data_IF_943501536105
#
_entry.id   IF_943501536105
#
_cell.length_a   1.000
_cell.length_b   1.000
_cell.length_c   1.000
_cell.angle_alpha   90.00
_cell.angle_beta   90.00
_cell.angle_gamma   90.00
#
_symmetry.space_group_name_H-M   'P 1'
#
loop_
_entity.id
_entity.type
_entity.pdbx_description
1 polymer ?
#
# COMPACT_ATOMS: atom_id res chain seq x y z
N UNK A 1 -21.50 -16.63 7.72
CA UNK A 1 -20.12 -16.63 8.19
C UNK A 1 -20.54 -15.74 9.47
N UNK A 2 -21.03 -16.43 10.46
CA UNK A 2 -20.70 -14.92 11.75
C UNK A 2 -19.99 -14.05 11.18
N UNK A 3 -19.96 -13.06 11.64
CA UNK A 3 -18.79 -11.97 11.46
C UNK A 3 -18.32 -11.78 12.27
N UNK A 4 -16.98 -12.55 12.04
CA UNK A 4 -15.62 -12.61 13.03
C UNK A 4 -15.09 -11.50 12.74
N UNK A 5 -14.40 -10.98 13.67
CA UNK A 5 -13.49 -9.53 13.69
C UNK A 5 -12.11 -9.57 12.32
N UNK A 6 -12.37 -8.44 11.38
CA UNK A 6 -11.37 -8.95 10.88
C UNK A 6 -9.80 -9.10 11.13
N UNK A 7 -8.91 -9.79 10.69
CA UNK A 7 -7.80 -10.15 10.65
C UNK A 7 -7.05 -9.22 9.41
N UNK A 8 -6.87 -7.88 9.27
CA UNK A 8 -6.27 -7.20 8.11
C UNK A 8 -4.40 -7.05 8.20
N UNK A 9 -4.37 -7.03 6.90
CA UNK A 9 -3.21 -6.94 6.57
C UNK A 9 -2.90 -6.18 5.53
N UNK A 10 -2.19 -5.19 5.28
CA UNK A 10 -1.78 -4.12 3.68
C UNK A 10 -1.04 -5.08 2.79
N UNK A 11 -1.29 -4.93 1.69
CA UNK A 11 -0.46 -5.10 0.12
C UNK A 11 -0.15 -4.30 -0.43
N UNK A 12 1.35 -3.95 -0.52
CA UNK A 12 1.34 -3.15 -1.48
C UNK A 12 1.72 -3.49 -3.03
N UNK A 13 1.27 -3.03 -4.21
CA UNK A 13 1.92 -3.21 -5.56
C UNK A 13 1.96 -2.42 -6.76
N UNK A 14 3.35 -2.85 -7.08
CA UNK A 14 3.91 -1.44 -8.36
C UNK A 14 2.88 -2.22 -10.09
N UNK A 15 2.51 -1.17 -10.39
CA UNK A 15 1.82 -1.69 -11.59
C UNK A 15 2.11 -0.96 -12.43
N UNK A 16 2.40 -1.38 -13.86
CA UNK A 16 3.30 -0.40 -14.65
C UNK A 16 4.55 -1.45 -15.80
N UNK A 17 4.81 -1.51 -16.67
CA UNK A 17 5.89 -2.02 -17.12
C UNK A 17 6.39 -3.37 -16.15
N UNK A 18 7.25 -4.51 -16.84
CA UNK A 18 7.39 -5.60 -15.97
C UNK A 18 8.70 -5.59 -14.89
N UNK A 19 9.62 -4.72 -15.59
CA UNK A 19 10.79 -4.26 -14.99
C UNK A 19 10.46 -3.51 -13.65
N UNK A 20 9.12 -2.82 -13.20
CA UNK A 20 8.75 -1.89 -12.31
C UNK A 20 7.63 -2.78 -11.41
N UNK A 21 7.55 -3.76 -11.73
CA UNK A 21 6.67 -4.85 -11.35
C UNK A 21 6.61 -5.44 -9.89
N UNK A 22 6.00 -5.45 -8.50
CA UNK A 22 6.57 -5.67 -7.21
C UNK A 22 5.52 -5.58 -6.28
N UNK A 23 5.70 -7.00 -5.39
CA UNK A 23 4.55 -6.83 -4.28
C UNK A 23 5.03 -7.23 -2.92
N UNK A 24 4.55 -6.62 -1.68
CA UNK A 24 5.30 -6.91 -0.34
C UNK A 24 3.75 -6.41 0.33
N UNK A 25 3.89 -7.07 1.42
CA UNK A 25 2.69 -6.97 2.24
C UNK A 25 3.24 -7.14 3.42
N UNK A 26 2.34 -6.49 4.37
CA UNK A 26 2.75 -6.64 6.45
C UNK A 26 2.39 -7.74 6.57
N UNK A 27 2.66 -8.27 8.00
CA UNK A 27 1.97 -9.43 8.53
C UNK A 27 0.17 -8.54 8.71
N UNK A 28 -0.25 -10.12 8.72
CA UNK A 28 -1.81 -10.11 9.67
C UNK A 28 -1.82 -9.40 11.09
N UNK A 29 -2.38 -8.72 11.44
CA UNK A 29 -3.02 -8.41 12.39
C UNK A 29 -3.74 -9.01 13.41
N UNK A 30 -4.40 -9.78 13.82
CA UNK A 30 -5.12 -10.98 14.16
C UNK A 30 -6.41 -9.63 15.39
N UNK A 31 -7.48 -10.06 14.86
CA UNK A 31 -8.34 -9.55 15.42
C UNK A 31 -8.74 -8.14 15.69
N UNK A 32 -8.17 -7.42 14.58
CA UNK A 32 -7.98 -5.59 14.44
C UNK A 32 -8.62 -5.30 13.59
N UNK A 33 -9.68 -5.24 13.26
CA UNK A 33 -10.14 -4.20 12.29
C UNK A 33 -10.53 -2.71 12.33
N UNK A 34 -10.21 -2.14 13.57
CA UNK A 34 -10.69 -0.76 14.31
C UNK A 34 -9.50 0.33 13.69
N UNK A 35 -8.32 -0.35 14.67
CA UNK A 35 -7.09 0.22 14.29
C UNK A 35 -6.07 -0.32 14.32
N UNK A 36 -5.73 -1.18 13.48
CA UNK A 36 -4.20 -2.16 13.00
C UNK A 36 -3.13 -1.32 12.84
N UNK A 37 -2.33 -1.86 13.72
CA UNK A 37 -0.70 -0.94 13.54
C UNK A 37 -0.02 -2.25 12.92
N UNK A 38 0.78 -1.67 12.26
CA UNK A 38 1.99 -2.81 11.35
C UNK A 38 3.26 -2.04 11.67
N UNK A 39 3.67 -1.11 11.82
CA UNK A 39 4.50 -0.52 11.78
C UNK A 39 6.08 -1.18 10.84
N UNK A 40 5.67 -1.46 9.63
CA UNK A 40 6.83 -1.75 8.76
C UNK A 40 7.08 -1.20 7.56
N UNK A 41 8.25 -1.19 6.78
CA UNK A 41 8.76 -0.52 5.79
C UNK A 41 9.04 -1.51 4.88
N UNK A 42 8.63 -0.92 3.73
CA UNK A 42 9.10 -1.92 2.34
C UNK A 42 9.73 -0.56 1.96
N UNK A 43 10.51 -0.99 0.87
CA UNK A 43 11.23 -0.53 -0.59
C UNK A 43 10.80 -1.05 -1.93
N UNK A 44 10.68 0.25 -2.48
CA UNK A 44 9.66 -0.24 -4.28
C UNK A 44 11.16 0.47 -4.50
N UNK A 45 11.76 -0.39 -5.96
CA UNK A 45 12.46 0.47 -7.43
C UNK A 45 12.13 0.39 -8.35
N UNK A 46 11.23 1.59 -9.12
CA UNK A 46 10.64 2.00 -10.19
C UNK A 46 11.84 2.45 -10.88
N UNK A 47 11.92 2.15 -11.77
CA UNK A 47 12.57 2.62 -13.38
C UNK A 47 12.07 3.39 -14.04
N UNK A 48 10.62 3.67 -14.10
CA UNK A 48 10.19 4.29 -15.46
C UNK A 48 8.62 5.24 -14.31
N UNK A 49 8.93 5.55 -13.64
CA UNK A 49 8.10 6.25 -12.64
C UNK A 49 6.26 6.99 -13.37
N UNK A 50 6.93 7.47 -14.35
CA UNK A 50 5.12 7.56 -15.34
C UNK A 50 4.64 6.86 -15.80
N UNK A 51 5.04 5.33 -16.20
CA UNK A 51 4.78 4.52 -16.29
C UNK A 51 4.42 3.68 -15.03
N UNK A 52 4.27 3.96 -14.33
CA UNK A 52 3.89 3.21 -12.73
C UNK A 52 2.68 3.73 -11.89
N UNK A 53 2.35 2.23 -11.17
CA UNK A 53 0.77 2.98 -10.41
C UNK A 53 1.30 2.25 -9.10
N UNK A 54 1.25 2.79 -8.08
CA UNK A 54 1.27 2.55 -7.07
C UNK A 54 -0.07 1.74 -6.37
N UNK A 55 -0.41 0.57 -5.84
CA UNK A 55 -1.77 0.07 -5.45
C UNK A 55 -1.79 -0.21 -4.08
N UNK A 56 -2.69 0.13 -3.27
CA UNK A 56 -2.82 -0.20 -1.45
C UNK A 56 -3.67 -0.98 -1.89
N UNK A 57 -3.75 -2.59 -1.20
CA UNK A 57 -4.86 -2.95 -0.51
C UNK A 57 -4.94 -3.67 0.72
N UNK A 58 -6.14 -3.21 1.43
CA UNK A 58 -6.22 -3.80 2.87
C UNK A 58 -7.06 -5.02 2.39
N UNK A 59 -6.71 -6.03 2.70
CA UNK A 59 -7.51 -7.28 2.93
C UNK A 59 -7.53 -8.26 4.12
N UNK A 60 -8.67 -8.75 4.57
CA UNK A 60 -8.69 -10.03 5.38
C UNK A 60 -8.49 -10.73 5.51
N UNK A 61 -7.51 -11.63 6.12
CA UNK A 61 -6.85 -12.84 6.28
C UNK A 61 -7.71 -14.27 6.86
N UNK A 62 -7.95 -14.67 5.47
CA UNK A 62 -8.55 -16.33 6.07
C UNK A 62 -8.25 -17.46 5.90
N UNK A 63 -8.28 -18.12 6.52
CA UNK A 63 -7.24 -19.37 7.26
C UNK A 63 -8.36 -20.62 6.15
N UNK A 64 -9.11 -20.25 5.94
CA UNK A 64 -10.27 -21.38 5.08
C UNK A 64 -10.32 -21.12 3.71
N UNK A 65 -10.74 -19.87 3.22
CA UNK A 65 -10.89 -19.48 2.16
C UNK A 65 -9.57 -18.27 1.60
N UNK A 66 -10.15 -17.80 0.40
CA UNK A 66 -9.47 -16.80 -0.15
C UNK A 66 -9.46 -15.43 0.51
N UNK A 67 -8.40 -14.38 0.51
CA UNK A 67 -8.22 -13.54 1.02
C UNK A 67 -9.30 -12.15 0.69
N UNK A 68 -10.21 -11.68 1.61
CA UNK A 68 -11.35 -10.37 1.35
C UNK A 68 -10.76 -9.76 0.97
N UNK A 69 -10.51 -8.93 0.00
CA UNK A 69 -10.25 -7.47 0.03
C UNK A 69 -11.14 -6.44 0.95
N UNK A 70 -10.72 -5.72 1.59
CA UNK A 70 -11.91 -4.88 2.68
C UNK A 70 -11.99 -3.43 1.72
N UNK A 71 -10.40 -2.76 1.32
CA UNK A 71 -10.84 -1.63 0.78
C UNK A 71 -8.92 -1.91 0.34
N UNK A 72 -8.97 -0.40 -0.68
CA UNK A 72 -8.12 -0.23 -1.84
C UNK A 72 -7.75 0.94 -1.82
N UNK A 73 -6.50 1.43 -2.47
CA UNK A 73 -6.00 2.85 -3.51
C UNK A 73 -5.22 2.40 -4.04
N UNK A 74 -5.35 3.38 -5.23
CA UNK A 74 -4.75 3.17 -6.20
C UNK A 74 -4.26 4.87 -6.85
N UNK A 75 -2.68 5.09 -7.06
CA UNK A 75 -2.50 6.08 -7.67
C UNK A 75 -1.19 6.31 -8.44
N UNK A 76 -1.16 7.13 -9.64
CA UNK A 76 0.13 7.02 -10.18
C UNK A 76 1.19 7.62 -9.62
N UNK A 77 2.48 6.95 -9.72
CA UNK A 77 3.55 7.10 -8.65
C UNK A 77 4.04 8.21 -8.54
N UNK A 78 3.68 9.40 -9.90
CA UNK A 78 4.13 10.71 -9.64
C UNK A 78 3.39 11.34 -8.98
N UNK A 79 2.09 10.98 -8.54
CA UNK A 79 1.38 11.74 -7.23
C UNK A 79 1.52 11.50 -6.25
N UNK A 80 2.51 10.48 -5.81
CA UNK A 80 2.98 10.04 -4.14
C UNK A 80 3.66 11.43 -3.54
N UNK A 81 3.35 11.96 -2.70
CA UNK A 81 4.30 12.87 -1.71
C UNK A 81 4.89 12.66 -0.20
N UNK A 82 6.02 12.97 -0.45
CA UNK A 82 6.95 13.05 0.84
C UNK A 82 6.03 13.00 1.74
N UNK A 83 6.68 12.36 3.31
CA UNK A 83 6.34 12.89 4.37
C UNK A 83 5.32 12.23 5.35
N UNK A 84 4.06 12.32 6.28
CA UNK A 84 3.30 11.75 6.55
C UNK A 84 2.10 12.11 5.85
N UNK A 85 1.69 11.06 5.61
CA UNK A 85 0.24 10.88 4.68
C UNK A 85 -1.13 10.13 4.85
N UNK A 86 -2.45 10.48 5.41
CA UNK A 86 -3.12 9.66 5.07
C UNK A 86 -3.67 9.34 3.73
N UNK A 87 -4.05 8.02 3.08
CA UNK A 87 -4.38 7.50 2.13
C UNK A 87 -5.74 7.08 2.03
N UNK A 88 -6.70 7.89 1.70
CA UNK A 88 -8.33 7.49 1.39
C UNK A 88 -7.99 6.33 1.11
N UNK A 89 -8.76 5.35 1.92
CA UNK A 89 -9.36 3.92 0.75
C UNK A 89 -10.90 3.84 0.39
N UNK A 90 -10.92 3.09 -0.84
CA UNK A 90 -12.09 2.39 -1.12
C UNK A 90 -12.56 1.56 -1.25
N UNK A 91 -14.22 1.29 -1.40
CA UNK A 91 -14.61 0.35 -0.93
C UNK A 91 -14.52 -1.01 -2.24
N UNK A 92 -14.59 -1.97 -2.03
CA UNK A 92 -14.78 -2.69 -4.01
C UNK A 92 -15.51 -2.15 -4.67
N UNK A 93 -16.84 -1.56 -4.11
CA UNK A 93 -17.61 -1.13 -5.55
C UNK A 93 -17.28 0.22 -5.60
N UNK A 94 -15.94 0.93 -5.40
CA UNK A 94 -15.49 2.03 -5.56
C UNK A 94 -16.04 3.02 -4.70
N UNK A 95 -17.11 2.79 -3.76
CA UNK A 95 -17.80 3.90 -2.90
C UNK A 95 -16.88 4.12 -2.06
N UNK A 96 -17.16 5.75 -1.13
CA UNK A 96 -16.21 6.43 -0.10
C UNK A 96 -16.26 5.66 0.81
N UNK A 97 -15.14 5.69 1.34
CA UNK A 97 -15.20 4.95 3.10
C UNK A 97 -14.27 5.67 3.76
N UNK A 98 -15.08 5.96 5.07
CA UNK A 98 -13.92 6.82 5.53
C UNK A 98 -12.75 6.34 6.56
N UNK A 99 -12.30 5.10 5.76
CA UNK A 99 -11.66 4.14 6.23
C UNK A 99 -9.84 4.75 5.82
N UNK A 100 -8.48 4.94 6.19
CA UNK A 100 -7.57 5.72 5.75
C UNK A 100 -6.24 4.98 6.31
N UNK A 101 -5.40 4.74 5.21
CA UNK A 101 -4.37 4.55 5.91
C UNK A 101 -3.08 5.64 5.82
N UNK A 102 -2.49 5.46 7.26
CA UNK A 102 -1.70 6.52 7.54
C UNK A 102 -0.18 6.18 7.60
N UNK A 103 0.62 6.69 6.44
CA UNK A 103 1.80 6.50 5.78
C UNK A 103 2.84 7.62 6.47
N UNK A 104 4.06 7.16 6.06
CA UNK A 104 5.28 8.32 5.86
C UNK A 104 5.46 7.61 4.35
N UNK A 105 6.27 8.40 4.16
CA UNK A 105 6.91 8.34 2.77
C UNK A 105 7.95 9.19 2.10
N UNK A 106 9.50 8.77 2.03
CA UNK A 106 10.40 9.16 1.66
C UNK A 106 11.67 8.38 0.11
N UNK A 107 10.57 9.78 -0.88
CA UNK A 107 11.39 9.84 -2.04
C UNK A 107 12.71 9.88 -2.07
N UNK A 108 13.97 8.92 -2.85
CA UNK A 108 15.14 9.20 -2.75
C UNK A 108 15.58 8.73 -4.25
N UNK A 109 15.65 10.10 -4.96
CA UNK A 109 16.40 9.45 -6.12
C UNK A 109 17.90 9.45 -6.40
N UNK A 110 18.00 8.12 -6.66
CA UNK A 110 19.78 7.69 -6.85
C UNK A 110 20.24 8.75 -8.14
N UNK A 111 20.61 9.63 -8.08
CA UNK A 111 21.20 10.78 -8.57
C UNK A 111 23.06 10.06 -9.18
N UNK A 112 22.67 9.08 -9.55
CA UNK A 112 23.76 8.51 -10.51
C UNK A 112 23.41 9.69 -12.03
N UNK A 113 23.99 10.66 -12.19
CA UNK A 113 23.78 11.51 -13.49
C UNK A 113 24.83 10.95 -14.85
N UNK A 114 24.69 9.54 -15.10
CA UNK A 114 25.04 8.75 -16.10
C UNK A 114 24.19 7.49 -15.84
N UNK A 115 23.07 7.29 -15.61
CA UNK A 115 22.15 6.51 -15.14
C UNK A 115 21.00 6.69 -15.60
N UNK A 116 19.74 6.30 -15.94
CA UNK A 116 18.64 6.93 -16.20
C UNK A 116 17.64 6.20 -14.98
N UNK A 117 17.85 5.97 -14.51
CA UNK A 117 16.79 5.14 -12.84
C UNK A 117 16.93 6.47 -11.62
N UNK A 118 15.66 6.47 -12.39
CA UNK A 118 14.75 7.00 -10.90
C UNK A 118 14.26 6.60 -9.86
N UNK A 119 14.86 5.89 -9.17
CA UNK A 119 14.40 5.44 -7.99
C UNK A 119 13.69 6.26 -6.89
N UNK A 120 11.87 5.36 -6.54
CA UNK A 120 11.39 5.96 -5.74
C UNK A 120 11.20 4.97 -4.90
N UNK A 121 11.99 4.95 -3.60
CA UNK A 121 12.13 4.92 -2.34
C UNK A 121 10.52 4.79 -1.79
N UNK A 122 10.04 4.44 -0.87
CA UNK A 122 8.56 4.72 0.16
C UNK A 122 8.54 3.60 1.34
N UNK A 123 8.99 4.26 2.08
CA UNK A 123 9.23 3.72 3.74
C UNK A 123 7.99 4.49 4.72
N UNK A 124 7.61 3.14 5.27
CA UNK A 124 6.84 3.53 6.38
C UNK A 124 5.51 3.45 6.33
N UNK A 125 4.90 2.36 5.99
CA UNK A 125 3.24 2.25 6.58
C UNK A 125 2.68 2.02 7.70
N UNK A 126 2.39 3.25 8.21
CA UNK A 126 2.56 3.17 9.72
C UNK A 126 0.87 2.46 10.31
N UNK A 127 -0.18 3.03 10.48
CA UNK A 127 -1.59 3.05 10.43
C UNK A 127 -2.31 2.54 9.60
N UNK A 128 -3.66 2.26 9.90
CA UNK A 128 -5.29 2.04 9.33
C UNK A 128 -6.11 3.12 10.30
N UNK A 129 -6.96 4.13 10.32
CA UNK A 129 -7.62 4.73 11.09
C UNK A 129 -8.89 3.92 10.21
N UNK A 130 -9.94 3.67 10.79
CA UNK A 130 -11.55 3.37 9.93
C UNK A 130 -12.15 5.00 10.41
#
# INVERSE_FOLDING_TARGET
>A
KTKDIPDPYVRISTHGLPCDQQTQKTQVVDNNGFDPIWNETFEFRIRFPQMCLMYFSVLDYDTVSDDDRIAYFSAPVTMIQEGYRHIYLRANNNDETHSTLFVHVDIRNDGDANNNNNNVNIQNITHIRF
#
